data_IF_802917796448
#
_entry.id   IF_802917796448
#
_cell.length_a   1.000
_cell.length_b   1.000
_cell.length_c   1.000
_cell.angle_alpha   90.00
_cell.angle_beta   90.00
_cell.angle_gamma   90.00
#
_symmetry.space_group_name_H-M   'P 1'
#
loop_
_entity.id
_entity.type
_entity.pdbx_description
1 polymer ?
#
# COMPACT_ATOMS: atom_id res chain seq x y z
N UNK A 1 7.58 -27.44 -28.76
CA UNK A 1 7.81 -26.16 -28.19
C UNK A 1 6.02 -26.09 -28.29
N UNK A 2 5.36 -26.07 -28.97
CA UNK A 2 3.93 -25.69 -28.28
C UNK A 2 3.42 -26.28 -27.18
N UNK A 3 4.03 -27.72 -26.87
CA UNK A 3 3.09 -28.40 -26.15
C UNK A 3 3.59 -28.16 -24.72
N UNK A 4 5.06 -28.14 -24.48
CA UNK A 4 5.78 -27.96 -23.84
C UNK A 4 5.32 -25.86 -22.53
N UNK A 5 4.89 -25.56 -23.62
CA UNK A 5 4.63 -23.95 -23.54
C UNK A 5 3.18 -23.76 -23.00
N UNK A 6 2.29 -24.97 -23.46
CA UNK A 6 1.03 -25.43 -22.83
C UNK A 6 1.08 -25.72 -21.63
N UNK A 7 2.17 -26.79 -21.39
CA UNK A 7 1.98 -27.37 -19.93
C UNK A 7 2.20 -26.50 -18.62
N UNK A 8 3.23 -26.30 -19.44
CA UNK A 8 4.36 -24.82 -18.44
C UNK A 8 3.09 -23.57 -18.69
N UNK A 9 2.17 -23.35 -19.36
CA UNK A 9 1.26 -22.06 -18.63
C UNK A 9 0.10 -22.65 -18.04
N UNK A 10 -0.24 -24.15 -18.39
CA UNK A 10 -1.13 -24.25 -17.36
C UNK A 10 -0.57 -24.73 -15.53
N UNK A 11 0.88 -24.87 -15.78
CA UNK A 11 1.12 -25.59 -14.16
C UNK A 11 1.26 -24.18 -12.96
N UNK A 12 1.95 -22.49 -14.10
CA UNK A 12 2.15 -20.96 -13.19
C UNK A 12 0.28 -21.10 -12.98
N UNK A 13 -0.68 -20.84 -14.03
CA UNK A 13 -1.64 -20.78 -13.88
C UNK A 13 -2.00 -20.85 -12.22
N UNK A 14 -1.92 -22.18 -12.49
CA UNK A 14 -2.73 -22.96 -11.47
C UNK A 14 -2.51 -22.77 -10.03
N UNK A 15 -0.50 -22.45 -9.60
CA UNK A 15 0.20 -21.82 -8.83
C UNK A 15 -0.56 -20.51 -8.27
N UNK A 16 -0.44 -19.52 -9.23
CA UNK A 16 -1.04 -18.49 -8.83
C UNK A 16 -2.42 -18.60 -8.18
N UNK A 17 -3.15 -19.66 -8.88
CA UNK A 17 -4.64 -19.29 -8.58
C UNK A 17 -4.79 -20.06 -6.97
N UNK A 18 -3.73 -20.66 -6.87
CA UNK A 18 -3.80 -21.35 -5.58
C UNK A 18 -3.13 -20.64 -4.24
N UNK A 19 -2.73 -19.36 -4.41
CA UNK A 19 -1.47 -18.38 -3.92
C UNK A 19 -2.58 -17.36 -3.90
N UNK A 20 -3.22 -17.23 -4.85
CA UNK A 20 -4.61 -16.51 -4.79
C UNK A 20 -5.80 -16.88 -3.87
N UNK A 21 -6.23 -17.71 -3.92
CA UNK A 21 -7.25 -18.37 -3.25
C UNK A 21 -6.64 -18.51 -1.55
N UNK A 22 -5.53 -18.83 -1.08
CA UNK A 22 -4.51 -18.81 0.24
C UNK A 22 -4.77 -17.28 0.58
N UNK A 23 -4.51 -16.43 -0.20
CA UNK A 23 -4.53 -15.13 0.18
C UNK A 23 -5.58 -14.48 0.34
N UNK A 24 -6.80 -14.55 -0.50
CA UNK A 24 -8.07 -14.71 0.35
C UNK A 24 -8.77 -15.05 1.53
N UNK A 25 -8.05 -16.89 1.67
CA UNK A 25 -8.67 -16.62 2.67
C UNK A 25 -8.38 -16.08 4.51
N UNK A 26 -7.27 -15.39 3.88
CA UNK A 26 -6.40 -14.56 5.37
C UNK A 26 -6.64 -12.95 5.12
N UNK A 27 -7.46 -12.60 3.57
CA UNK A 27 -7.70 -11.21 3.87
C UNK A 27 -8.72 -10.90 5.05
N UNK A 28 -8.20 -10.13 5.86
CA UNK A 28 -9.25 -9.41 6.72
C UNK A 28 -10.12 -10.39 7.53
N UNK A 29 -9.59 -11.13 8.48
CA UNK A 29 -10.68 -12.40 8.95
C UNK A 29 -11.22 -12.01 10.13
N UNK A 30 -11.03 -11.19 10.27
CA UNK A 30 -12.37 -10.25 11.81
C UNK A 30 -13.62 -9.71 10.96
N UNK A 31 -13.19 -9.05 9.80
CA UNK A 31 -15.03 -8.87 8.74
C UNK A 31 -15.54 -9.70 8.30
N UNK A 32 -16.74 -10.24 8.34
CA UNK A 32 -17.40 -10.67 7.58
C UNK A 32 -17.86 -10.98 6.61
N UNK A 33 -17.88 -9.80 5.86
CA UNK A 33 -17.64 -8.79 4.19
C UNK A 33 -16.86 -9.99 3.71
N UNK A 34 -15.21 -10.09 3.91
CA UNK A 34 -14.69 -11.22 3.47
C UNK A 34 -14.75 -12.29 4.01
N UNK A 35 -14.53 -12.57 5.25
CA UNK A 35 -15.04 -13.81 5.96
C UNK A 35 -15.78 -14.81 6.61
N UNK A 36 -16.00 -16.36 6.60
CA UNK A 36 -17.18 -16.93 7.14
C UNK A 36 -17.23 -17.53 5.91
N UNK A 37 -18.30 -18.56 6.08
CA UNK A 37 -19.06 -19.38 5.43
C UNK A 37 -20.35 -19.07 4.28
N UNK A 38 -20.72 -18.12 5.22
CA UNK A 38 -22.03 -17.60 3.77
C UNK A 38 -22.02 -17.19 2.44
N UNK A 39 -23.07 -17.64 1.90
CA UNK A 39 -23.09 -17.17 0.92
C UNK A 39 -22.62 -15.72 -0.08
N UNK A 40 -23.05 -15.07 0.79
CA UNK A 40 -22.28 -13.89 0.66
C UNK A 40 -20.70 -13.16 0.96
N UNK A 41 -20.14 -13.65 1.95
CA UNK A 41 -18.99 -13.64 1.89
C UNK A 41 -18.18 -14.49 0.82
N UNK A 42 -18.74 -15.53 0.50
CA UNK A 42 -18.03 -16.54 -0.07
C UNK A 42 -18.33 -15.90 -1.99
N UNK A 43 -18.96 -15.41 -1.79
CA UNK A 43 -19.54 -14.36 -3.20
C UNK A 43 -18.52 -13.35 -3.70
N UNK A 44 -18.53 -12.65 -2.57
CA UNK A 44 -17.24 -11.21 -2.30
C UNK A 44 -15.77 -12.46 -2.32
N UNK A 45 -15.80 -13.27 -1.80
CA UNK A 45 -14.38 -13.75 -1.97
C UNK A 45 -13.85 -13.65 -3.72
N UNK A 46 -15.28 -14.67 -4.16
CA UNK A 46 -15.23 -15.10 -5.90
C UNK A 46 -14.74 -14.04 -6.69
N UNK A 47 -15.65 -13.08 -6.32
CA UNK A 47 -15.79 -11.77 -7.15
C UNK A 47 -14.23 -11.00 -7.44
N UNK A 48 -13.44 -11.39 -5.85
CA UNK A 48 -11.87 -10.83 -5.65
C UNK A 48 -11.50 -11.56 -6.14
N UNK A 49 -11.50 -12.85 -6.33
CA UNK A 49 -10.61 -13.92 -6.56
C UNK A 49 -10.72 -13.99 -8.62
N UNK A 50 -11.56 -13.34 -9.21
CA UNK A 50 -11.76 -13.05 -10.65
C UNK A 50 -10.96 -11.97 -10.96
N UNK A 51 -11.48 -10.84 -10.28
CA UNK A 51 -10.09 -9.79 -10.48
C UNK A 51 -8.86 -9.70 -9.98
N UNK A 52 -7.97 -10.77 -9.26
CA UNK A 52 -6.63 -10.56 -9.55
C UNK A 52 -6.43 -11.98 -10.28
N UNK A 53 -6.88 -12.68 -10.62
CA UNK A 53 -6.84 -13.83 -11.67
C UNK A 53 -6.46 -13.17 -13.12
N UNK A 54 -7.66 -12.25 -13.26
CA UNK A 54 -7.89 -11.39 -14.15
C UNK A 54 -6.51 -10.40 -14.38
N UNK A 55 -6.38 -9.61 -13.79
CA UNK A 55 -5.19 -9.01 -13.05
C UNK A 55 -3.46 -9.46 -13.64
N UNK A 56 -3.50 -10.60 -13.09
CA UNK A 56 -2.28 -11.58 -13.63
C UNK A 56 -2.35 -11.54 -14.66
N UNK A 57 -3.38 -12.29 -15.30
CA UNK A 57 -3.35 -12.78 -16.86
C UNK A 57 -3.27 -11.37 -17.33
N UNK A 58 -3.86 -10.43 -17.37
CA UNK A 58 -3.22 -9.08 -18.32
C UNK A 58 -2.17 -8.67 -18.09
N UNK A 59 -1.10 -8.98 -16.83
CA UNK A 59 -0.17 -8.25 -16.41
C UNK A 59 0.85 -9.29 -16.14
N UNK A 60 1.42 -9.73 -17.40
CA UNK A 60 2.42 -11.39 -17.19
C UNK A 60 3.52 -11.45 -16.46
N UNK A 61 4.12 -9.48 -16.70
CA UNK A 61 5.66 -9.60 -16.14
C UNK A 61 4.97 -9.11 -14.74
N UNK A 62 4.30 -8.55 -14.30
CA UNK A 62 4.10 -8.74 -12.92
C UNK A 62 3.30 -10.12 -12.18
N UNK A 63 2.92 -10.67 -12.43
CA UNK A 63 1.52 -11.65 -11.72
C UNK A 63 0.57 -11.23 -11.06
N UNK A 64 0.56 -12.02 -9.82
CA UNK A 64 -0.03 -11.62 -8.62
C UNK A 64 1.52 -11.80 -7.71
N UNK A 65 1.31 -10.75 -6.96
CA UNK A 65 1.94 -10.83 -5.91
C UNK A 65 1.33 -10.66 -4.53
N UNK A 66 2.12 -11.45 -3.57
CA UNK A 66 1.55 -11.54 -2.35
C UNK A 66 1.35 -10.00 -1.79
N UNK A 67 -0.05 -9.26 -1.04
CA UNK A 67 -0.24 -8.34 -0.50
C UNK A 67 -1.44 -7.52 -1.43
N UNK A 68 -1.57 -7.93 -3.04
CA UNK A 68 -2.48 -7.24 -3.48
C UNK A 68 -3.92 -8.09 -3.16
N UNK A 69 -3.94 -8.77 -2.40
CA UNK A 69 -5.52 -9.10 -2.27
C UNK A 69 -6.05 -7.95 -0.83
N UNK A 70 -4.98 -7.77 -0.37
CA UNK A 70 -5.04 -6.37 0.71
C UNK A 70 -5.45 -5.17 0.08
N UNK A 71 -4.47 -5.18 -0.88
CA UNK A 71 -4.86 -3.52 -1.84
C UNK A 71 -6.55 -3.67 -2.42
N UNK A 72 -6.78 -4.82 -2.95
CA UNK A 72 -7.95 -4.57 -3.43
C UNK A 72 -9.20 -4.70 -2.58
N UNK A 73 -8.93 -5.39 -1.61
CA UNK A 73 -10.13 -5.29 -0.45
C UNK A 73 -10.70 -4.09 0.06
N UNK A 74 -10.04 -2.72 0.16
CA UNK A 74 -10.97 -1.43 0.16
C UNK A 74 -11.57 -1.13 -0.83
N UNK A 75 -11.28 -1.39 -2.09
CA UNK A 75 -11.77 -1.21 -3.15
C UNK A 75 -13.21 -1.57 -3.78
N UNK A 76 -12.74 -2.69 -3.16
CA UNK A 76 -14.05 -3.75 -3.71
C UNK A 76 -15.17 -3.78 -2.64
N UNK A 77 -14.69 -3.75 -1.40
CA UNK A 77 -15.42 -3.31 -0.32
C UNK A 77 -16.68 -1.87 -0.43
N UNK A 78 -15.94 -1.27 -0.53
CA UNK A 78 -16.64 0.27 -1.13
C UNK A 78 -17.35 0.25 -2.39
N UNK A 79 -17.33 -0.33 -3.55
CA UNK A 79 -17.95 -0.59 -4.65
C UNK A 79 -19.54 -1.44 -4.23
N UNK A 80 -18.86 -2.64 -3.78
CA UNK A 80 -20.06 -3.57 -3.50
C UNK A 80 -20.73 -3.01 -2.14
N UNK A 81 -20.84 -2.00 -1.33
CA UNK A 81 -21.17 -1.13 -0.63
C UNK A 81 -22.13 -0.07 -1.18
N UNK A 82 -21.73 0.07 -2.25
CA UNK A 82 -22.80 1.38 -3.27
C UNK A 82 -24.33 1.59 -2.46
N UNK A 83 -25.08 2.56 -2.31
CA UNK A 83 -26.16 2.95 -2.08
C UNK A 83 -26.62 2.95 -3.60
N UNK A 84 -26.30 2.96 -4.43
CA UNK A 84 -26.65 2.80 -6.15
C UNK A 84 -26.11 1.11 -5.88
N UNK A 85 -27.93 0.46 -6.13
CA UNK A 85 -28.00 -1.28 -6.29
C UNK A 85 -27.05 -1.11 -8.10
N UNK A 86 -27.52 -0.58 -8.77
CA UNK A 86 -26.68 -0.40 -10.28
C UNK A 86 -25.34 -0.12 -10.25
N UNK A 87 -24.74 1.00 -9.66
CA UNK A 87 -23.06 0.40 -9.11
C UNK A 87 -22.54 -0.40 -8.45
N UNK A 88 -23.19 -0.96 -7.53
CA UNK A 88 -23.12 -2.07 -6.06
C UNK A 88 -22.85 -3.47 -7.64
N UNK A 89 -23.88 -3.45 -8.59
CA UNK A 89 -24.29 -4.38 -9.48
C UNK A 89 -22.56 -4.32 -10.18
N UNK A 90 -22.03 -3.25 -10.46
CA UNK A 90 -20.94 -3.26 -11.36
C UNK A 90 -19.66 -3.48 -10.38
N UNK A 91 -19.79 -3.51 -9.26
CA UNK A 91 -18.66 -3.47 -8.56
C UNK A 91 -17.40 -4.05 -8.93
N UNK A 92 -17.67 -5.48 -9.34
CA UNK A 92 -16.46 -6.13 -9.61
C UNK A 92 -15.93 -5.77 -10.54
N UNK A 93 -16.50 -4.99 -11.61
CA UNK A 93 -15.70 -4.37 -13.03
C UNK A 93 -15.19 -2.68 -12.21
N UNK A 94 -16.20 -2.08 -11.57
CA UNK A 94 -15.62 -0.70 -11.20
C UNK A 94 -14.03 -1.56 -10.24
N UNK A 95 -14.51 -2.19 -9.54
CA UNK A 95 -12.83 -2.20 -8.57
C UNK A 95 -11.84 -3.04 -9.52
N UNK A 96 -12.27 -3.76 -10.55
CA UNK A 96 -11.08 -4.44 -11.39
C UNK A 96 -10.31 -2.69 -12.29
N UNK A 97 -11.16 -2.23 -12.62
CA UNK A 97 -10.33 -0.91 -13.65
C UNK A 97 -9.63 -0.02 -12.19
N UNK A 98 -10.38 0.08 -10.83
CA UNK A 98 -9.82 0.73 -10.68
C UNK A 98 -8.60 0.61 -9.81
N UNK A 99 -8.30 -0.87 -9.74
CA UNK A 99 -7.53 -1.61 -9.43
C UNK A 99 -5.87 -1.77 -10.37
N UNK A 100 -6.87 -1.88 -11.51
CA UNK A 100 -5.34 -1.49 -12.84
C UNK A 100 -4.98 -0.34 -12.40
N UNK A 101 -5.70 0.64 -12.64
CA UNK A 101 -5.39 2.18 -12.09
C UNK A 101 -4.02 2.27 -11.31
N UNK A 102 -4.69 1.68 -10.19
CA UNK A 102 -3.82 2.09 -8.91
C UNK A 102 -2.47 1.45 -8.68
N UNK A 103 -2.59 0.28 -9.11
CA UNK A 103 -1.31 -0.52 -9.43
C UNK A 103 -0.67 0.04 -10.95
N UNK A 104 -1.10 0.51 -11.33
CA UNK A 104 -0.28 1.56 -12.71
C UNK A 104 0.69 1.91 -12.32
N UNK A 105 0.21 3.00 -11.51
CA UNK A 105 1.15 3.96 -10.63
C UNK A 105 2.06 3.30 -9.81
N UNK A 106 2.09 2.00 -9.43
CA UNK A 106 2.67 1.23 -8.26
C UNK A 106 3.48 0.13 -9.01
N UNK A 107 2.77 -0.24 -10.41
CA UNK A 107 3.44 -1.50 -10.90
C UNK A 107 5.20 -1.68 -11.07
N UNK A 108 5.76 -0.35 -11.08
CA UNK A 108 6.78 -0.08 -11.24
C UNK A 108 7.86 -1.02 -9.67
N UNK A 109 7.00 -0.49 -8.41
CA UNK A 109 7.53 -1.14 -6.93
C UNK A 109 7.57 -2.74 -7.43
N UNK A 110 6.88 -3.28 -8.06
CA UNK A 110 6.76 -4.38 -8.17
C UNK A 110 7.40 -5.38 -9.18
N UNK A 111 7.71 -4.69 -10.19
CA UNK A 111 8.34 -5.04 -11.24
C UNK A 111 10.10 -5.57 -10.98
N UNK A 112 10.58 -4.06 -10.46
CA UNK A 112 11.67 -3.81 -10.29
C UNK A 112 12.35 -4.22 -9.14
N UNK A 113 11.97 -5.18 -8.16
CA UNK A 113 12.50 -5.87 -6.65
C UNK A 113 14.35 -6.32 -7.08
N UNK A 114 14.39 -6.15 -8.17
CA UNK A 114 15.75 -7.11 -8.87
C UNK A 114 16.72 -5.70 -9.47
N UNK A 115 16.56 -4.83 -9.93
CA UNK A 115 18.06 -3.97 -10.58
C UNK A 115 18.06 -2.40 -10.47
N UNK A 116 18.91 -2.23 -10.02
CA UNK A 116 19.82 -0.89 -9.71
C UNK A 116 19.73 0.08 -10.36
N UNK A 117 18.17 0.10 -11.18
CA UNK A 117 17.34 1.60 -11.83
C UNK A 117 17.12 2.70 -11.12
N UNK A 118 17.18 3.65 -11.90
CA UNK A 118 16.62 5.21 -11.03
C UNK A 118 15.18 5.26 -10.83
N UNK A 119 14.63 4.08 -11.44
CA UNK A 119 12.99 3.76 -11.40
C UNK A 119 12.87 2.83 -10.57
N UNK A 120 11.82 2.47 -9.55
CA UNK A 120 11.15 1.42 -8.76
C UNK A 120 10.89 1.90 -7.35
N UNK A 121 10.86 0.70 -6.56
CA UNK A 121 10.73 0.82 -5.64
C UNK A 121 11.51 1.39 -4.10
N UNK A 122 13.11 1.41 -4.32
CA UNK A 122 13.86 1.81 -4.23
C UNK A 122 14.10 3.68 -4.40
N UNK A 123 13.57 4.38 -5.35
CA UNK A 123 13.54 5.43 -5.73
C UNK A 123 12.51 6.06 -4.37
N UNK A 124 11.39 5.28 -4.43
CA UNK A 124 10.58 5.45 -3.66
C UNK A 124 10.73 5.85 -2.33
N UNK A 125 11.78 5.22 -1.62
CA UNK A 125 12.37 4.93 -0.38
C UNK A 125 13.31 6.22 -0.51
N UNK A 126 14.22 6.39 -1.58
CA UNK A 126 14.60 7.51 -1.40
C UNK A 126 14.08 8.53 -0.80
N UNK A 127 13.55 8.80 -1.70
CA UNK A 127 12.18 10.15 -2.11
C UNK A 127 11.43 10.28 -0.52
N UNK A 128 11.26 9.30 0.46
CA UNK A 128 10.64 9.51 1.23
C UNK A 128 12.12 9.92 2.40
N UNK A 129 12.80 9.28 2.54
CA UNK A 129 14.16 9.92 2.98
C UNK A 129 14.68 11.05 3.03
N UNK A 130 14.61 11.87 1.66
CA UNK A 130 14.94 13.06 1.29
C UNK A 130 13.28 14.15 2.09
N UNK A 131 12.16 13.98 1.93
CA UNK A 131 11.02 14.18 2.29
C UNK A 131 11.27 14.74 3.83
N UNK A 132 11.59 13.11 4.40
CA UNK A 132 12.10 13.38 5.66
C UNK A 132 13.04 14.64 6.59
N UNK A 133 14.10 14.32 5.47
CA UNK A 133 15.40 15.26 5.50
C UNK A 133 14.65 16.85 5.44
N UNK A 134 13.75 17.10 4.59
CA UNK A 134 13.62 17.99 4.05
C UNK A 134 12.41 19.02 5.08
N UNK A 135 11.62 17.55 5.64
CA UNK A 135 10.47 18.48 7.08
C UNK A 135 11.06 18.20 8.33
N UNK A 136 12.22 17.55 8.47
CA UNK A 136 13.20 16.93 10.13
C UNK A 136 14.11 16.75 9.92
N UNK A 137 15.19 17.11 9.47
CA UNK A 137 16.59 16.99 9.70
C UNK A 137 17.29 16.63 10.62
N UNK A 138 16.93 16.63 11.98
CA UNK A 138 16.97 16.24 13.11
C UNK A 138 16.91 14.48 12.61
N UNK A 139 15.68 13.95 12.93
CA UNK A 139 14.99 12.86 12.86
C UNK A 139 15.63 12.05 11.37
N UNK A 140 15.67 12.72 10.97
CA UNK A 140 16.43 12.30 9.90
C UNK A 140 17.84 11.67 9.41
N UNK A 141 18.55 12.63 10.47
CA UNK A 141 20.14 12.17 10.48
C UNK A 141 20.41 11.16 11.63
N UNK A 142 19.29 11.17 12.78
CA UNK A 142 19.11 10.14 13.73
C UNK A 142 18.84 8.99 13.21
N UNK A 143 17.91 8.55 12.16
CA UNK A 143 17.86 7.62 11.61
C UNK A 143 18.78 6.89 10.95
N UNK A 144 19.65 7.69 9.79
CA UNK A 144 20.41 7.39 8.69
C UNK A 144 21.15 7.31 9.64
N UNK A 145 22.19 8.05 10.32
CA UNK A 145 23.26 7.77 10.64
C UNK A 145 23.19 7.93 11.97
N UNK A 146 23.03 7.99 13.22
CA UNK A 146 23.10 7.20 14.43
C UNK A 146 22.94 5.85 14.72
N UNK A 147 21.34 5.64 14.71
CA UNK A 147 20.45 4.07 14.56
C UNK A 147 20.79 3.42 12.78
N UNK A 148 21.21 4.33 11.96
CA UNK A 148 20.98 3.11 10.90
C UNK A 148 19.88 2.41 10.52
N UNK A 149 18.93 3.15 10.54
CA UNK A 149 17.58 2.33 10.25
C UNK A 149 17.05 2.90 9.07
N UNK A 150 17.39 2.31 7.85
CA UNK A 150 17.22 2.61 6.28
C UNK A 150 15.79 2.16 6.49
N UNK A 151 14.90 3.47 5.43
CA UNK A 151 13.80 3.07 5.21
C UNK A 151 13.50 1.90 4.49
N UNK A 152 14.52 1.16 3.45
CA UNK A 152 13.54 -0.25 2.97
C UNK A 152 13.21 -1.42 4.43
N UNK A 153 13.98 -0.76 5.60
CA UNK A 153 13.87 -1.80 6.77
C UNK A 153 11.92 -1.94 7.07
N UNK A 154 11.58 -0.83 7.17
CA UNK A 154 9.92 -0.53 7.34
C UNK A 154 9.19 0.32 6.36
N UNK A 155 9.68 1.21 5.17
CA UNK A 155 8.62 1.72 4.46
C UNK A 155 8.22 0.72 3.55
N UNK A 156 9.11 -0.42 2.79
CA UNK A 156 9.07 -0.68 2.06
C UNK A 156 7.67 -1.57 1.92
N UNK A 157 7.15 -2.38 2.78
CA UNK A 157 5.94 -2.50 3.37
C UNK A 157 4.93 -1.69 3.07
N UNK A 158 4.67 -0.44 3.55
CA UNK A 158 3.94 0.62 3.72
C UNK A 158 3.79 1.22 2.39
N UNK A 159 5.01 1.77 1.22
CA UNK A 159 4.49 1.71 0.19
C UNK A 159 3.70 1.06 -0.54
N UNK A 160 4.48 -0.24 -1.07
CA UNK A 160 4.14 -1.07 -1.83
C UNK A 160 2.76 -1.53 -1.74
N UNK A 161 2.38 -1.63 -0.29
CA UNK A 161 0.91 -2.23 0.49
C UNK A 161 -0.06 -0.96 0.42
N UNK A 162 0.25 0.08 -0.09
CA UNK A 162 -0.39 1.47 0.41
C UNK A 162 -1.11 1.28 1.70
N UNK A 163 -0.10 0.97 2.37
CA UNK A 163 -0.99 1.15 3.77
C UNK A 163 -1.63 0.21 4.66
N UNK A 164 -2.36 -0.56 3.93
CA UNK A 164 -3.30 -1.72 3.79
C UNK A 164 -2.70 -2.81 5.11
N UNK A 165 -1.44 -2.87 5.45
CA UNK A 165 -0.91 -3.40 6.54
C UNK A 165 -0.81 -2.90 7.54
N UNK A 166 -0.70 -1.64 7.96
CA UNK A 166 -0.28 -1.10 9.14
C UNK A 166 -1.37 -0.48 9.95
N UNK A 167 -2.26 -0.45 9.65
CA UNK A 167 -3.93 0.12 10.33
C UNK A 167 -4.63 -0.77 10.22
N UNK A 168 -6.07 -0.32 11.29
CA UNK A 168 -7.43 -1.39 10.74
C UNK A 168 -8.25 -0.65 9.78
N UNK A 169 -9.22 -1.98 8.87
CA UNK A 169 -9.74 -1.24 8.04
C UNK A 169 -10.01 -0.16 7.62
N UNK A 170 -10.97 0.01 8.58
CA UNK A 170 -11.58 1.67 9.05
C UNK A 170 -10.68 2.81 8.64
N UNK A 171 -9.43 2.75 9.26
CA UNK A 171 -8.42 3.79 9.35
C UNK A 171 -8.12 3.49 7.58
N UNK A 172 -7.45 2.77 7.50
CA UNK A 172 -7.25 2.00 6.06
C UNK A 172 -7.92 3.16 5.02
N UNK A 173 -9.64 2.90 4.87
CA UNK A 173 -10.17 3.77 4.23
C UNK A 173 -10.45 5.03 3.58
N UNK A 174 -10.32 5.53 5.29
CA UNK A 174 -10.27 6.82 5.76
C UNK A 174 -8.78 7.02 5.35
N UNK A 175 -7.56 6.93 5.56
CA UNK A 175 -6.15 6.92 4.93
C UNK A 175 -6.43 7.30 3.46
N UNK A 176 -7.31 6.38 2.55
CA UNK A 176 -7.49 6.27 1.02
C UNK A 176 -8.12 7.13 0.65
N UNK A 177 -9.39 7.91 1.65
CA UNK A 177 -10.14 8.98 0.83
C UNK A 177 -9.09 9.81 0.50
N UNK A 178 -8.22 10.09 1.30
CA UNK A 178 -6.80 11.60 1.38
C UNK A 178 -6.06 11.03 -0.05
N UNK A 179 -5.52 9.70 0.28
CA UNK A 179 -4.78 9.20 -0.76
C UNK A 179 -5.16 9.78 -2.63
N UNK A 180 -6.47 9.37 -2.56
CA UNK A 180 -7.06 9.25 -3.60
C UNK A 180 -7.77 10.77 -4.15
N UNK A 181 -7.81 11.47 -3.02
CA UNK A 181 -8.61 12.76 -3.17
C UNK A 181 -7.41 14.13 -3.61
N UNK A 182 -6.04 13.53 -3.25
CA UNK A 182 -4.48 14.25 -3.54
C UNK A 182 -4.53 14.51 -5.16
N UNK A 183 -4.65 15.91 -4.93
CA UNK A 183 -4.60 16.19 -6.60
C UNK A 183 -3.31 16.73 -7.56
N UNK A 184 -2.14 16.03 -6.27
CA UNK A 184 -0.97 15.78 -6.36
C UNK A 184 -0.58 14.51 -6.46
N UNK A 185 -1.64 13.51 -6.84
CA UNK A 185 -1.50 11.78 -6.91
C UNK A 185 -1.41 11.06 -5.66
N UNK A 186 -1.91 9.61 -5.77
CA UNK A 186 -1.42 8.56 -5.24
C UNK A 186 0.02 8.64 -4.47
N UNK A 187 0.73 9.02 -5.38
CA UNK A 187 2.42 8.86 -4.74
C UNK A 187 2.77 9.61 -3.61
N UNK A 188 2.59 10.62 -4.24
CA UNK A 188 2.72 12.04 -3.46
C UNK A 188 1.90 12.15 -2.02
N UNK A 189 0.67 11.97 -2.19
CA UNK A 189 0.10 11.59 -0.68
C UNK A 189 0.64 10.64 0.26
N UNK A 190 0.90 9.56 -0.33
CA UNK A 190 1.02 8.37 0.50
C UNK A 190 2.63 8.78 0.97
N UNK A 191 3.08 9.01 0.46
CA UNK A 191 4.90 10.07 1.13
C UNK A 191 4.52 10.72 1.89
N UNK A 192 3.41 11.56 1.74
CA UNK A 192 3.27 12.64 2.99
C UNK A 192 2.75 11.56 3.95
N UNK A 193 1.86 10.92 4.57
CA UNK A 193 1.64 10.04 5.03
C UNK A 193 2.73 9.04 5.99
N UNK A 194 3.33 8.54 5.17
CA UNK A 194 4.76 7.92 5.50
C UNK A 194 5.81 8.60 6.05
N UNK A 195 5.66 10.20 5.77
CA UNK A 195 6.61 10.70 6.44
C UNK A 195 6.15 11.41 7.85
N UNK A 196 4.59 12.24 8.09
CA UNK A 196 3.78 12.33 8.96
C UNK A 196 3.63 11.09 9.97
N UNK A 197 3.62 9.69 9.43
CA UNK A 197 3.76 8.44 10.78
C UNK A 197 5.26 9.27 11.38
N UNK A 198 6.55 9.06 10.88
CA UNK A 198 7.62 8.96 11.38
C UNK A 198 7.53 10.52 12.57
N UNK A 199 7.30 11.74 11.74
CA UNK A 199 6.91 12.35 12.67
C UNK A 199 6.31 12.64 14.04
N UNK A 200 4.64 11.64 13.93
CA UNK A 200 4.20 11.17 14.92
C UNK A 200 4.90 10.80 16.17
N UNK A 201 5.69 9.65 16.17
CA UNK A 201 6.98 8.60 16.93
C UNK A 201 8.32 9.47 17.05
N UNK A 202 8.74 10.59 16.46
CA UNK A 202 9.83 11.03 16.68
C UNK A 202 10.45 11.07 17.68
N UNK A 203 9.77 11.61 18.59
CA UNK A 203 10.33 11.32 20.12
C UNK A 203 11.02 10.41 20.82
N UNK A 204 10.26 9.02 20.15
CA UNK A 204 10.48 7.57 20.37
C UNK A 204 11.23 7.16 19.62
N UNK A 205 11.73 7.64 18.24
CA UNK A 205 12.65 7.60 17.87
C UNK A 205 14.03 7.68 18.23
N UNK A 206 14.22 8.95 18.37
CA UNK A 206 15.05 10.38 18.91
C UNK A 206 15.88 9.44 19.99
N UNK A 207 15.07 8.57 20.98
CA UNK A 207 15.59 8.14 22.17
C UNK A 207 16.01 6.52 22.31
N UNK A 208 15.27 5.90 21.29
CA UNK A 208 15.53 4.10 21.26
C UNK A 208 16.72 4.30 20.17
N UNK A 209 17.21 3.32 20.26
CA UNK A 209 18.23 2.31 19.57
C UNK A 209 17.80 1.73 17.91
N UNK A 210 18.85 1.05 17.00
CA UNK A 210 18.37 0.25 16.19
C UNK A 210 16.92 -0.89 16.27
N UNK A 211 17.25 -1.22 17.22
CA UNK A 211 16.29 -2.69 17.27
C UNK A 211 15.08 -1.93 17.96
N UNK A 212 14.84 -0.81 18.86
CA UNK A 212 13.73 -0.25 19.24
C UNK A 212 13.10 0.23 18.14
N UNK A 213 13.90 0.84 17.26
CA UNK A 213 13.16 1.94 16.16
C UNK A 213 12.93 0.90 14.73
N UNK A 214 13.34 0.07 14.57
CA UNK A 214 12.91 -0.82 13.80
C UNK A 214 11.72 -1.93 14.15
N UNK A 215 11.63 -2.43 15.64
CA UNK A 215 10.63 -2.46 15.87
C UNK A 215 9.14 -1.96 16.15
N UNK A 216 9.27 -0.51 16.44
CA UNK A 216 8.58 0.27 16.89
C UNK A 216 8.05 0.63 15.38
N UNK A 217 8.51 0.85 13.77
CA UNK A 217 7.94 0.87 12.86
C UNK A 217 7.73 -0.20 12.20
N UNK A 218 8.13 -1.12 12.14
CA UNK A 218 7.63 -2.55 12.25
C UNK A 218 6.21 -3.18 12.43
N UNK A 219 5.81 -2.43 13.73
CA UNK A 219 4.75 -2.51 14.31
C UNK A 219 4.00 -1.00 14.52
N UNK A 220 3.68 -0.28 14.02
CA UNK A 220 3.31 0.98 14.44
C UNK A 220 2.26 1.19 15.25
N UNK A 221 2.59 2.20 15.91
CA UNK A 221 1.50 2.17 17.46
C UNK A 221 0.02 2.67 17.04
N UNK A 222 -0.99 1.88 17.80
CA UNK A 222 -2.37 3.55 17.70
C UNK A 222 -1.98 5.04 17.56
N UNK A 223 -2.93 5.32 16.49
CA UNK A 223 -2.91 6.51 16.34
C UNK A 223 -3.93 7.18 15.93
N UNK A 224 -4.03 8.20 15.89
CA UNK A 224 -5.60 9.07 15.96
C UNK A 224 -5.23 9.01 14.23
N UNK A 225 -6.03 9.12 13.29
CA UNK A 225 -6.10 8.86 11.92
C UNK A 225 -5.85 10.49 11.23
N UNK A 226 -6.72 11.15 12.14
CA UNK A 226 -7.24 12.77 11.58
C UNK A 226 -6.21 13.14 12.56
N UNK A 227 -5.19 13.71 13.29
CA UNK A 227 -4.02 14.02 13.88
C UNK A 227 -3.44 13.64 12.55
N UNK A 228 -3.02 12.22 12.02
CA UNK A 228 -2.20 11.93 11.19
C UNK A 228 -1.87 12.22 9.65
N UNK A 229 -3.11 12.51 9.27
CA UNK A 229 -3.57 13.23 8.51
C UNK A 229 -3.69 14.36 8.40
N UNK A 230 -3.71 15.34 9.30
CA UNK A 230 -3.52 16.41 9.52
C UNK A 230 -1.86 16.98 9.35
N UNK A 231 -1.02 16.53 10.22
CA UNK A 231 0.12 15.77 9.93
C UNK A 231 0.71 16.52 8.55
N UNK A 232 0.28 15.15 7.92
CA UNK A 232 0.60 15.05 6.62
C UNK A 232 0.51 15.83 5.54
N UNK A 233 -0.76 16.44 5.56
CA UNK A 233 -1.25 17.97 5.23
C UNK A 233 0.05 19.14 5.20
N UNK A 234 0.29 19.32 5.70
CA UNK A 234 0.93 20.45 6.56
C UNK A 234 2.71 20.43 6.02
N UNK A 235 3.30 18.96 5.98
CA UNK A 235 4.59 18.82 5.17
C UNK A 235 4.49 19.48 3.87
N UNK A 236 5.99 19.42 3.49
CA UNK A 236 5.99 20.28 1.54
C UNK A 236 7.61 19.39 1.38
N UNK A 237 7.29 19.29 0.40
CA UNK A 237 8.59 18.77 -0.62
C UNK A 237 9.84 20.13 -0.89
N UNK A 238 9.32 21.59 -0.33
CA UNK A 238 10.25 22.24 -0.29
C UNK A 238 10.50 23.32 1.22
N UNK A 239 11.39 23.01 1.46
CA UNK A 239 12.38 24.40 2.83
C UNK A 239 12.13 25.50 2.66
N UNK A 240 12.30 25.71 1.25
CA UNK A 240 12.82 27.22 0.60
C UNK A 240 11.24 27.86 0.67
N UNK A 241 10.81 28.52 1.52
CA UNK A 241 9.76 29.90 1.35
C UNK A 241 9.07 29.68 2.70
N UNK A 242 9.95 30.01 3.89
CA UNK A 242 9.38 30.21 5.08
C UNK A 242 10.56 31.68 5.77
N UNK A 243 11.07 32.29 3.99
CA UNK A 243 11.48 33.78 3.90
C UNK A 243 11.00 34.50 2.99
N UNK A 244 9.60 34.96 3.08
CA UNK A 244 9.30 35.64 2.46
C UNK A 244 7.99 36.24 3.80
N UNK A 245 8.35 37.17 4.42
CA UNK A 245 7.63 37.79 5.85
C UNK A 245 6.85 39.52 5.15
N UNK A 246 5.91 39.22 5.64
CA UNK A 246 5.12 40.33 5.71
C UNK A 246 4.43 40.67 4.46
#
# INVERSE_FOLDING_TARGET
MKFLMRITLSAWYTEIVEQIDRDLQRTHPDIKFFSGDSSFSKKNREAMRNILILFAKLNPAIRYVQGMNEVLAPLYYVFSRDTNEQNAANAEADSFACFVRLMSDSVDHFCQQLDNSSAGILSTLSRLAEFLKANDEELWRHLEFTTKVKPQFYAFRWITLLLTQEFEFQSILRIWDALLSNPFGVQDMLLRVCCAMLLCVKSRLLSGDFAANLKLLQHYPDINIEHLLRVAQYLSPDTTSSSLSL
#
